data_IF_618955547880
#
_entry.id   IF_618955547880
#
_cell.length_a   1.000
_cell.length_b   1.000
_cell.length_c   1.000
_cell.angle_alpha   90.00
_cell.angle_beta   90.00
_cell.angle_gamma   90.00
#
_symmetry.space_group_name_H-M   'P 1'
#
loop_
_entity.id
_entity.type
_entity.pdbx_description
1 polymer ?
#
# COMPACT_ATOMS: atom_id res chain seq x y z
N UNK A 1 -2.33 -67.39 46.41
CA UNK A 1 -2.74 -65.67 45.73
C UNK A 1 -1.25 -64.95 45.78
N UNK A 2 -0.56 -64.60 44.70
CA UNK A 2 0.56 -63.88 44.71
C UNK A 2 0.09 -62.87 43.99
N UNK A 3 -0.31 -61.34 44.12
CA UNK A 3 -0.06 -60.38 43.31
C UNK A 3 1.33 -59.82 42.72
N UNK A 4 1.51 -60.45 41.30
CA UNK A 4 2.51 -59.74 40.60
C UNK A 4 1.95 -58.25 40.67
N UNK A 5 3.73 -57.52 40.95
CA UNK A 5 3.69 -56.21 40.95
C UNK A 5 4.42 -55.92 39.52
N UNK A 6 3.65 -55.16 38.62
CA UNK A 6 3.87 -54.75 37.27
C UNK A 6 4.96 -53.84 37.65
N UNK A 7 6.09 -53.77 37.43
CA UNK A 7 7.54 -52.07 37.36
C UNK A 7 7.46 -51.51 36.69
N UNK A 8 7.02 -50.20 37.10
CA UNK A 8 7.35 -49.04 35.98
C UNK A 8 8.38 -49.21 35.28
N UNK A 9 8.39 -49.47 34.13
CA UNK A 9 9.58 -48.87 33.12
C UNK A 9 9.09 -47.64 32.18
N UNK A 10 9.40 -47.07 33.19
CA UNK A 10 9.36 -45.59 32.73
C UNK A 10 10.74 -45.22 31.42
N UNK A 11 10.50 -45.22 30.48
CA UNK A 11 11.41 -45.04 29.49
C UNK A 11 11.72 -43.65 29.35
N UNK A 12 12.64 -43.20 29.96
CA UNK A 12 13.53 -41.90 30.19
C UNK A 12 13.87 -41.82 28.44
N UNK A 13 12.83 -41.81 27.70
CA UNK A 13 13.19 -40.88 26.09
C UNK A 13 13.43 -39.44 26.63
N UNK A 14 15.01 -39.28 26.52
CA UNK A 14 15.99 -38.16 26.45
C UNK A 14 15.39 -37.58 25.29
N UNK A 15 14.76 -36.48 25.42
CA UNK A 15 14.26 -35.56 24.23
C UNK A 15 15.70 -34.66 23.98
N UNK A 16 16.47 -35.50 22.86
CA UNK A 16 17.87 -34.46 22.60
C UNK A 16 16.87 -33.78 21.94
N UNK A 17 17.32 -32.18 22.97
CA UNK A 17 17.14 -31.23 22.61
C UNK A 17 17.77 -30.61 21.26
N UNK A 18 17.42 -31.05 19.70
CA UNK A 18 18.07 -31.24 18.73
C UNK A 18 17.81 -29.31 18.76
N UNK A 19 19.38 -28.42 18.37
CA UNK A 19 19.84 -26.88 19.02
C UNK A 19 18.89 -26.89 17.12
N UNK A 20 17.71 -26.73 17.12
CA UNK A 20 17.49 -26.00 15.42
C UNK A 20 17.97 -24.65 15.56
N UNK A 21 18.99 -24.65 15.05
CA UNK A 21 19.74 -23.50 14.48
C UNK A 21 18.50 -22.87 14.08
N UNK A 22 17.68 -21.47 14.56
CA UNK A 22 16.93 -20.31 14.51
C UNK A 22 17.32 -19.48 13.37
N UNK A 23 16.78 -20.11 12.03
CA UNK A 23 16.93 -19.11 10.92
C UNK A 23 16.69 -17.18 10.90
N UNK A 24 17.69 -16.60 11.08
CA UNK A 24 18.09 -15.27 11.62
C UNK A 24 16.92 -14.47 10.12
N UNK A 25 15.35 -14.77 9.98
CA UNK A 25 14.93 -14.27 8.88
C UNK A 25 14.85 -12.51 8.81
N UNK A 26 14.97 -11.88 10.09
CA UNK A 26 14.75 -10.50 9.67
C UNK A 26 16.35 -9.92 9.09
N UNK A 27 17.65 -10.09 9.64
CA UNK A 27 18.81 -10.22 8.98
C UNK A 27 18.98 -10.10 7.59
N UNK A 28 18.07 -11.26 7.03
CA UNK A 28 18.03 -12.17 5.52
C UNK A 28 16.84 -11.24 4.67
N UNK A 29 15.98 -10.64 5.64
CA UNK A 29 14.93 -9.75 5.18
C UNK A 29 15.28 -8.24 4.50
N UNK A 30 16.61 -8.03 5.35
CA UNK A 30 17.21 -6.93 5.46
C UNK A 30 18.11 -6.76 4.11
N UNK A 31 19.02 -7.71 4.23
CA UNK A 31 19.53 -8.05 3.03
C UNK A 31 19.04 -8.25 2.10
N UNK A 32 17.91 -8.85 1.68
CA UNK A 32 17.10 -8.47 0.37
C UNK A 32 16.78 -7.59 0.18
N UNK A 33 16.18 -6.43 0.67
CA UNK A 33 15.51 -5.21 0.89
C UNK A 33 16.69 -4.21 0.41
N UNK A 34 18.14 -4.55 0.65
CA UNK A 34 19.49 -4.02 0.33
C UNK A 34 19.60 -4.42 -1.19
N UNK A 35 19.50 -5.73 -1.41
CA UNK A 35 20.08 -6.41 -2.48
C UNK A 35 18.65 -5.65 -3.81
N UNK A 36 17.50 -5.55 -3.63
CA UNK A 36 16.40 -5.27 -4.32
C UNK A 36 16.92 -3.22 -4.57
N UNK A 37 17.33 -2.85 -3.47
CA UNK A 37 17.55 -1.42 -3.81
C UNK A 37 18.85 -1.34 -4.58
N UNK A 38 19.49 -2.10 -4.48
CA UNK A 38 20.57 -1.74 -5.41
C UNK A 38 20.61 -2.59 -7.14
N UNK A 39 19.64 -3.78 -6.71
CA UNK A 39 19.17 -4.06 -8.04
C UNK A 39 18.66 -2.86 -9.59
N UNK A 40 17.61 -1.97 -8.64
CA UNK A 40 16.88 -1.07 -8.99
C UNK A 40 17.86 0.19 -9.56
N UNK A 41 19.01 0.31 -8.62
CA UNK A 41 20.22 1.46 -9.17
C UNK A 41 20.78 0.86 -10.40
N UNK A 42 20.54 -0.39 -10.81
CA UNK A 42 21.55 -1.14 -11.74
C UNK A 42 20.94 -0.26 -13.25
N UNK A 43 19.75 -0.21 -12.80
CA UNK A 43 18.85 0.11 -13.90
C UNK A 43 18.26 1.41 -14.08
N UNK A 44 18.36 2.05 -13.11
CA UNK A 44 18.28 3.30 -12.73
C UNK A 44 18.79 4.76 -13.49
N UNK A 45 18.22 5.07 -14.95
CA UNK A 45 18.67 6.58 -14.99
C UNK A 45 17.64 7.72 -14.65
N UNK A 46 18.45 8.60 -14.45
CA UNK A 46 18.19 9.72 -14.03
C UNK A 46 17.37 10.71 -14.59
N UNK A 47 16.04 10.03 -15.53
CA UNK A 47 15.37 10.92 -16.40
C UNK A 47 14.02 10.82 -15.62
N UNK A 48 13.16 11.86 -15.91
CA UNK A 48 11.73 11.79 -16.27
C UNK A 48 11.20 10.91 -17.25
N UNK A 49 10.41 10.20 -17.30
CA UNK A 49 10.57 8.81 -18.23
C UNK A 49 8.79 9.26 -18.67
N UNK A 50 7.88 9.27 -18.17
CA UNK A 50 6.35 10.09 -18.16
C UNK A 50 5.95 11.34 -18.01
N UNK A 51 4.70 11.09 -18.77
CA UNK A 51 3.77 12.40 -18.83
C UNK A 51 3.53 13.01 -17.59
N UNK A 52 3.16 12.00 -16.78
CA UNK A 52 2.60 12.07 -14.67
C UNK A 52 4.18 12.77 -14.33
N UNK A 53 5.01 11.98 -14.40
CA UNK A 53 6.42 12.57 -13.37
C UNK A 53 6.85 13.63 -14.20
N UNK A 54 6.51 14.26 -15.00
CA UNK A 54 6.75 15.73 -15.52
C UNK A 54 5.81 16.33 -14.99
N UNK A 55 4.69 16.59 -14.60
CA UNK A 55 3.88 16.79 -13.63
C UNK A 55 4.03 16.76 -12.18
N UNK A 56 4.81 15.67 -11.64
CA UNK A 56 5.06 15.35 -10.38
C UNK A 56 6.38 16.51 -9.77
N UNK A 57 7.36 15.92 -10.98
CA UNK A 57 9.04 16.94 -10.46
C UNK A 57 8.68 18.38 -10.99
N UNK A 58 7.68 18.73 -12.03
CA UNK A 58 7.48 20.16 -11.93
C UNK A 58 7.31 20.93 -10.89
N UNK A 59 5.85 20.08 -10.63
CA UNK A 59 5.40 20.90 -9.51
C UNK A 59 6.06 20.82 -8.07
N UNK A 60 6.92 19.79 -7.47
CA UNK A 60 8.10 19.51 -6.57
C UNK A 60 9.24 20.66 -6.48
N UNK A 61 9.41 20.96 -8.46
CA UNK A 61 10.70 21.93 -8.56
C UNK A 61 10.30 23.06 -7.58
N UNK A 62 8.69 23.70 -8.11
CA UNK A 62 8.18 24.94 -7.72
C UNK A 62 7.86 25.05 -6.29
N UNK A 63 7.37 24.06 -5.66
CA UNK A 63 6.88 23.62 -3.92
C UNK A 63 8.84 24.24 -3.67
N UNK A 64 9.48 23.67 -4.21
CA UNK A 64 11.01 23.48 -3.25
C UNK A 64 11.53 24.92 -3.78
N UNK A 65 11.54 25.66 -4.57
CA UNK A 65 11.45 27.04 -4.85
C UNK A 65 11.04 28.27 -4.14
N UNK A 66 9.78 28.28 -4.21
CA UNK A 66 8.66 29.15 -3.66
C UNK A 66 7.68 28.62 -3.08
N UNK A 67 7.40 27.60 -2.78
CA UNK A 67 6.23 26.73 -2.01
C UNK A 67 5.02 27.29 -2.99
N UNK A 68 5.34 27.75 -3.68
CA UNK A 68 4.12 27.52 -4.71
C UNK A 68 3.88 25.91 -5.41
N UNK A 69 2.42 26.26 -5.17
CA UNK A 69 1.35 25.17 -5.91
C UNK A 69 1.12 25.03 -7.34
N UNK A 70 1.30 26.17 -8.10
CA UNK A 70 0.87 26.93 -9.21
C UNK A 70 2.51 26.94 -10.51
N UNK A 71 2.29 26.69 -11.69
CA UNK A 71 3.00 27.63 -12.51
C UNK A 71 2.23 28.86 -13.37
N UNK A 72 3.33 29.78 -13.61
CA UNK A 72 2.96 31.37 -13.60
C UNK A 72 4.25 30.56 -15.24
N UNK A 73 3.80 31.02 -16.07
CA UNK A 73 4.13 31.10 -17.31
C UNK A 73 5.20 32.36 -17.54
N UNK A 74 6.39 32.39 -18.02
CA UNK A 74 7.48 33.21 -18.11
C UNK A 74 7.13 33.79 -19.47
N UNK A 75 6.93 32.99 -20.30
CA UNK A 75 6.56 33.34 -21.65
C UNK A 75 5.22 32.62 -22.11
N UNK A 76 4.49 33.27 -23.11
CA UNK A 76 3.32 32.38 -24.14
C UNK A 76 3.92 31.44 -25.16
N UNK A 77 5.07 31.36 -25.29
CA UNK A 77 5.77 30.64 -26.09
C UNK A 77 6.65 29.19 -24.93
N UNK A 78 6.06 29.46 -23.92
CA UNK A 78 6.61 28.40 -22.42
C UNK A 78 6.04 26.78 -23.28
N UNK A 79 6.71 25.72 -22.96
CA UNK A 79 5.83 24.63 -22.91
C UNK A 79 5.83 24.51 -21.15
N UNK A 80 4.12 24.06 -21.38
CA UNK A 80 2.94 23.60 -20.58
C UNK A 80 2.51 22.11 -20.41
N UNK A 81 3.23 21.30 -19.58
CA UNK A 81 2.70 19.83 -19.63
C UNK A 81 1.19 19.54 -19.58
N UNK A 82 1.09 18.58 -20.51
CA UNK A 82 -0.24 18.48 -20.13
C UNK A 82 -1.33 18.05 -19.00
N UNK A 83 -0.49 17.96 -17.93
CA UNK A 83 -2.02 17.51 -16.80
C UNK A 83 -1.62 18.93 -16.19
N UNK A 84 -1.27 20.23 -17.38
CA UNK A 84 -1.13 21.37 -16.28
C UNK A 84 -2.47 22.36 -16.64
N UNK A 85 -3.52 22.34 -15.61
CA UNK A 85 -4.70 23.14 -15.97
C UNK A 85 -4.93 24.69 -16.27
N UNK A 86 -4.77 25.18 -17.21
CA UNK A 86 -5.20 26.82 -17.37
C UNK A 86 -6.49 26.94 -16.22
N UNK A 87 -6.73 27.76 -15.38
CA UNK A 87 -7.93 28.47 -14.52
C UNK A 87 -8.45 30.03 -14.53
N UNK A 88 -7.37 30.54 -14.49
CA UNK A 88 -7.19 32.16 -14.59
C UNK A 88 -6.28 32.70 -14.14
N UNK A 89 -5.84 34.20 -14.50
CA UNK A 89 -5.08 35.02 -13.91
C UNK A 89 -3.25 34.65 -14.82
N UNK A 90 -3.50 33.90 -15.73
CA UNK A 90 -2.67 32.81 -16.62
C UNK A 90 -1.87 32.10 -15.43
N UNK A 91 -2.25 31.55 -14.38
CA UNK A 91 -2.29 30.83 -13.57
C UNK A 91 -2.33 28.77 -14.12
N UNK A 92 -0.95 28.57 -14.09
CA UNK A 92 -2.06 26.74 -14.10
C UNK A 92 -1.89 25.87 -12.84
N UNK A 93 -2.60 25.01 -12.77
CA UNK A 93 -2.35 24.17 -11.66
C UNK A 93 -2.47 22.60 -12.46
N UNK A 94 -1.57 22.06 -11.96
CA UNK A 94 -1.90 20.48 -11.74
C UNK A 94 -3.12 19.76 -11.71
N UNK A 95 -3.23 18.79 -12.48
CA UNK A 95 -4.60 17.61 -12.22
C UNK A 95 -3.96 17.04 -11.16
N UNK A 96 -3.08 16.66 -10.40
CA UNK A 96 -2.55 15.72 -9.74
C UNK A 96 -2.79 15.96 -8.58
N UNK A 97 -2.17 15.85 -7.08
CA UNK A 97 -2.40 15.95 -5.41
C UNK A 97 -0.94 16.56 -5.13
N UNK A 98 -1.20 17.03 -4.27
CA UNK A 98 0.72 17.90 -4.32
C UNK A 98 1.10 17.02 -3.18
N UNK A 99 0.79 15.88 -2.82
CA UNK A 99 1.36 15.50 -1.70
C UNK A 99 2.80 14.66 -1.71
N UNK A 100 2.76 13.99 -3.16
CA UNK A 100 3.79 12.96 -3.31
C UNK A 100 4.82 14.42 -4.42
N UNK A 101 4.58 15.39 -4.56
CA UNK A 101 5.11 16.60 -5.06
C UNK A 101 5.97 16.69 -3.76
N UNK A 102 5.33 17.33 -2.87
CA UNK A 102 5.70 17.89 -1.36
C UNK A 102 7.14 17.12 -0.87
N UNK A 103 7.04 15.93 -1.27
CA UNK A 103 7.78 14.70 -0.65
C UNK A 103 9.07 14.84 -1.76
N UNK A 104 8.70 14.72 -3.28
CA UNK A 104 9.57 15.32 -3.89
C UNK A 104 10.47 16.61 -3.18
N UNK A 105 9.60 17.25 -2.95
CA UNK A 105 10.58 18.91 -3.03
C UNK A 105 11.52 19.07 -1.98
N UNK A 106 10.66 18.50 -0.84
CA UNK A 106 12.15 18.19 0.43
C UNK A 106 13.14 17.39 0.16
N UNK A 107 13.24 16.65 -0.30
CA UNK A 107 14.06 16.22 -1.17
C UNK A 107 15.04 16.49 -2.10
N UNK A 108 14.42 17.39 -3.00
CA UNK A 108 15.31 17.91 -3.96
C UNK A 108 15.85 19.23 -3.14
N UNK A 109 15.01 19.66 -2.39
CA UNK A 109 15.38 20.82 -1.30
C UNK A 109 17.04 20.91 -0.78
N UNK A 110 16.95 19.74 0.08
CA UNK A 110 18.23 18.97 1.15
C UNK A 110 19.01 18.63 0.39
N UNK A 111 18.94 17.49 -0.57
CA UNK A 111 19.70 16.68 -1.13
C UNK A 111 20.16 16.82 -3.15
N UNK A 112 19.13 17.95 -3.43
CA UNK A 112 18.99 18.40 -4.98
C UNK A 112 18.52 17.54 -5.88
N UNK A 113 18.17 18.05 -7.30
CA UNK A 113 17.18 17.64 -8.04
C UNK A 113 17.91 16.01 -8.27
N UNK A 114 18.91 15.70 -8.53
CA UNK A 114 18.81 14.34 -8.93
C UNK A 114 19.01 13.37 -7.37
N UNK A 115 18.96 14.03 -6.24
CA UNK A 115 18.54 12.82 -5.13
C UNK A 115 16.52 12.47 -5.13
N UNK A 116 16.12 13.73 -5.56
CA UNK A 116 15.01 13.60 -5.67
C UNK A 116 14.30 12.12 -6.56
N UNK A 117 15.11 11.80 -7.83
CA UNK A 117 14.59 10.97 -8.62
C UNK A 117 15.44 9.53 -7.83
N UNK A 118 15.67 9.74 -6.79
CA UNK A 118 15.66 8.27 -6.24
C UNK A 118 14.48 8.21 -4.70
N UNK A 119 13.76 9.09 -5.06
CA UNK A 119 12.47 8.71 -4.06
C UNK A 119 11.83 7.33 -4.20
N UNK A 120 11.55 7.28 -5.77
CA UNK A 120 10.19 6.49 -5.77
C UNK A 120 11.22 4.74 -5.43
N UNK A 121 12.79 4.48 -6.39
CA UNK A 121 13.27 3.22 -5.81
C UNK A 121 13.24 3.05 -4.23
N UNK A 122 13.86 3.83 -2.98
CA UNK A 122 13.50 4.45 -1.89
C UNK A 122 12.49 3.87 -2.00
N UNK A 123 11.48 4.05 -2.14
CA UNK A 123 9.98 4.33 -1.37
C UNK A 123 9.21 2.82 -1.32
N UNK A 124 9.97 1.87 -2.30
CA UNK A 124 9.58 0.69 -3.25
C UNK A 124 10.31 -0.16 -2.22
N UNK A 125 11.34 -0.52 -1.84
CA UNK A 125 12.59 -0.62 -1.30
C UNK A 125 11.75 -0.95 0.05
N UNK A 126 11.63 0.28 0.89
CA UNK A 126 11.23 0.43 2.09
C UNK A 126 9.62 -0.34 2.48
N UNK A 127 8.89 -0.58 1.10
CA UNK A 127 7.66 -0.96 0.99
C UNK A 127 7.53 -2.26 1.58
N UNK A 128 8.66 -3.19 0.61
CA UNK A 128 9.35 -4.44 0.95
C UNK A 128 9.26 -4.36 2.48
N UNK A 129 9.80 -3.45 3.77
CA UNK A 129 10.10 -3.86 4.72
C UNK A 129 8.92 -3.50 5.48
N UNK A 130 7.71 -3.02 5.06
CA UNK A 130 6.63 -2.93 5.81
C UNK A 130 5.63 -4.27 5.55
N UNK A 131 6.00 -4.67 4.19
CA UNK A 131 5.39 -5.81 3.86
C UNK A 131 5.72 -6.98 4.40
N UNK A 132 7.20 -7.25 4.81
CA UNK A 132 7.28 -8.40 5.49
C UNK A 132 7.18 -7.91 6.64
N UNK A 133 6.99 -6.99 7.58
CA UNK A 133 6.24 -6.84 8.96
C UNK A 133 5.27 -7.24 9.44
N UNK A 134 4.27 -6.83 7.95
CA UNK A 134 3.22 -6.74 8.02
C UNK A 134 2.58 -8.11 8.00
N UNK A 135 3.52 -9.30 7.28
CA UNK A 135 2.79 -10.76 6.92
C UNK A 135 4.25 -11.59 8.19
N UNK A 136 4.79 -11.32 8.53
CA UNK A 136 5.62 -11.56 9.99
C UNK A 136 4.32 -11.49 11.09
N UNK A 137 3.70 -10.50 11.12
CA UNK A 137 2.58 -10.59 12.08
C UNK A 137 1.16 -10.95 12.13
N UNK A 138 1.42 -11.42 10.39
CA UNK A 138 0.11 -12.19 10.34
C UNK A 138 0.13 -14.32 9.49
N UNK A 139 0.92 -13.94 9.24
CA UNK A 139 1.38 -15.44 8.77
C UNK A 139 2.56 -16.05 8.98
N UNK A 140 3.68 -15.49 9.71
CA UNK A 140 4.60 -15.99 10.62
C UNK A 140 6.08 -15.66 9.82
N UNK A 141 6.70 -15.74 10.01
CA UNK A 141 8.21 -15.23 8.97
C UNK A 141 8.85 -16.04 8.01
N UNK A 142 8.59 -17.10 7.87
CA UNK A 142 8.85 -17.99 6.58
C UNK A 142 8.02 -17.50 5.40
N UNK A 143 6.96 -17.34 5.62
CA UNK A 143 6.07 -17.04 4.38
C UNK A 143 5.93 -15.30 4.54
N UNK A 144 6.34 -14.50 5.51
CA UNK A 144 6.80 -12.70 4.86
C UNK A 144 7.95 -12.74 4.13
N UNK A 145 9.11 -13.76 4.69
CA UNK A 145 10.29 -13.81 3.42
C UNK A 145 9.66 -14.16 2.21
N UNK A 146 8.89 -15.15 1.92
CA UNK A 146 8.12 -15.48 0.31
C UNK A 146 7.79 -14.43 -0.09
N UNK A 147 6.59 -13.59 0.79
CA UNK A 147 6.28 -12.59 0.20
C UNK A 147 7.05 -11.40 -0.45
N UNK A 148 8.14 -11.12 0.70
CA UNK A 148 8.91 -10.31 0.07
C UNK A 148 9.67 -10.21 -0.67
N UNK A 149 10.24 -11.87 -0.85
CA UNK A 149 10.65 -12.27 -1.97
C UNK A 149 10.28 -11.98 -3.96
N UNK A 150 8.60 -12.96 -3.48
CA UNK A 150 7.59 -12.63 -4.61
C UNK A 150 7.66 -10.87 -5.09
N UNK A 151 7.46 -9.90 -4.51
CA UNK A 151 6.83 -8.77 -4.45
C UNK A 151 8.53 -8.33 -5.09
N UNK A 152 9.83 -8.41 -4.79
CA UNK A 152 11.40 -7.78 -4.81
C UNK A 152 11.09 -8.35 -6.52
N UNK A 153 10.88 -9.48 -6.79
CA UNK A 153 11.14 -9.64 -8.12
C UNK A 153 10.11 -9.84 -8.90
N UNK A 154 8.57 -9.01 -8.70
CA UNK A 154 7.97 -8.18 -9.63
C UNK A 154 8.46 -7.86 -10.37
N UNK A 155 8.37 -7.60 -11.78
CA UNK A 155 8.98 -7.09 -12.42
C UNK A 155 8.17 -5.61 -13.11
N UNK A 156 6.80 -5.35 -12.74
CA UNK A 156 5.32 -4.61 -12.76
C UNK A 156 5.77 -3.79 -11.61
N UNK A 157 6.12 -3.99 -10.48
CA UNK A 157 6.21 -2.98 -9.27
C UNK A 157 7.92 -2.25 -9.12
N UNK A 158 8.96 -3.51 -10.05
CA UNK A 158 9.83 -2.32 -10.28
C UNK A 158 10.42 -1.58 -10.85
N UNK A 159 9.29 -1.83 -12.07
CA UNK A 159 8.83 -0.90 -13.66
C UNK A 159 8.56 0.44 -12.94
N UNK A 160 7.38 0.60 -12.01
CA UNK A 160 7.02 1.68 -11.20
C UNK A 160 7.87 2.42 -9.90
N UNK A 161 8.86 1.69 -9.78
CA UNK A 161 9.64 2.09 -8.82
C UNK A 161 10.86 3.25 -9.83
N UNK A 162 10.86 2.68 -11.10
CA UNK A 162 11.99 3.72 -12.20
C UNK A 162 11.11 4.67 -12.81
N UNK A 163 9.34 4.60 -12.71
CA UNK A 163 9.04 5.71 -13.56
C UNK A 163 9.29 7.06 -12.84
N UNK A 164 9.31 7.50 -11.24
CA UNK A 164 9.12 8.65 -10.53
C UNK A 164 7.73 8.71 -10.46
N UNK A 165 6.39 8.41 -10.58
CA UNK A 165 5.19 8.74 -10.54
C UNK A 165 4.81 8.03 -8.74
N UNK A 166 3.42 8.66 -8.60
CA UNK A 166 2.75 8.23 -7.65
C UNK A 166 2.66 6.89 -7.09
N UNK A 167 2.49 6.25 -8.00
CA UNK A 167 2.03 5.14 -7.63
C UNK A 167 2.53 4.15 -6.24
N UNK A 168 3.95 3.79 -6.58
CA UNK A 168 4.74 3.38 -5.60
C UNK A 168 5.22 4.07 -4.34
N UNK A 169 4.69 5.33 -4.19
CA UNK A 169 4.14 5.98 -3.24
C UNK A 169 3.16 6.05 -2.42
N UNK A 170 1.84 5.28 -2.97
CA UNK A 170 0.92 4.89 -2.63
C UNK A 170 0.67 3.86 -2.02
N UNK A 171 1.25 2.98 -2.21
CA UNK A 171 2.22 1.11 -2.17
C UNK A 171 2.65 1.45 -0.80
N UNK A 172 3.69 2.30 -0.90
CA UNK A 172 4.49 2.70 0.66
C UNK A 172 3.56 3.34 1.59
N UNK A 173 2.75 4.23 1.43
CA UNK A 173 1.95 4.72 2.79
C UNK A 173 0.78 3.71 2.99
N UNK A 174 0.17 2.82 1.87
CA UNK A 174 -0.76 1.92 2.21
C UNK A 174 -0.46 0.71 3.37
N UNK A 175 0.59 0.17 2.29
CA UNK A 175 1.55 -0.90 3.55
C UNK A 175 2.21 -0.72 4.87
N UNK A 176 2.32 0.51 5.01
CA UNK A 176 2.92 0.86 6.39
C UNK A 176 1.68 1.47 7.19
N UNK A 177 0.50 1.83 6.51
CA UNK A 177 -0.99 2.22 7.24
C UNK A 177 -1.30 0.76 7.67
N UNK A 178 -1.59 0.10 6.83
CA UNK A 178 -1.65 -1.60 6.98
C UNK A 178 -0.76 -1.95 8.60
N UNK A 179 0.39 -2.07 7.94
CA UNK A 179 1.42 -2.45 9.11
C UNK A 179 0.64 -1.55 10.54
N UNK A 180 0.78 -0.65 10.27
CA UNK A 180 0.05 0.54 12.03
C UNK A 180 -1.36 0.38 12.60
N UNK A 181 -2.08 -0.37 11.42
CA UNK A 181 -3.38 -0.80 11.61
C UNK A 181 -3.51 -1.98 12.51
N UNK A 182 -2.47 -3.05 12.42
CA UNK A 182 -2.28 -4.20 12.58
C UNK A 182 -1.88 -4.71 14.09
N UNK A 183 -0.88 -3.46 14.09
CA UNK A 183 -0.42 -2.92 15.84
C UNK A 183 -1.45 -2.47 16.60
N UNK A 184 -2.17 -1.36 15.69
CA UNK A 184 -3.43 -0.77 16.40
C UNK A 184 -4.31 -1.48 16.90
N UNK A 185 -5.05 -2.37 16.45
CA UNK A 185 -5.81 -3.94 16.78
C UNK A 185 -4.97 -4.70 17.72
N UNK A 186 -3.94 -4.71 17.44
CA UNK A 186 -3.42 -5.85 18.22
C UNK A 186 -3.05 -5.06 20.22
N UNK A 187 -2.66 -3.85 19.64
CA UNK A 187 -2.59 -3.40 21.08
C UNK A 187 -3.31 -1.99 21.83
N UNK A 188 -4.22 -2.36 20.90
CA UNK A 188 -5.09 -0.63 20.96
C UNK A 188 -4.33 0.46 21.63
N UNK A 189 -3.18 0.93 21.15
CA UNK A 189 -2.01 2.07 21.47
C UNK A 189 -2.53 3.12 20.75
N UNK A 190 -2.60 4.46 21.37
CA UNK A 190 -3.29 5.51 20.18
C UNK A 190 -1.94 5.98 19.59
N UNK A 191 -0.84 5.37 20.02
CA UNK A 191 0.34 6.19 18.80
C UNK A 191 0.04 5.23 17.32
N UNK A 192 -0.29 4.05 17.78
CA UNK A 192 -0.45 3.34 16.38
C UNK A 192 -1.78 3.81 15.68
N UNK A 193 -2.27 3.94 16.15
CA UNK A 193 -3.72 4.42 15.86
C UNK A 193 -3.27 5.98 14.93
N UNK A 194 -2.53 6.76 16.15
CA UNK A 194 -1.87 7.83 15.02
C UNK A 194 -1.30 7.58 13.65
N UNK A 195 -0.79 6.97 13.91
CA UNK A 195 0.26 6.20 12.46
C UNK A 195 -0.60 5.65 11.77
N UNK A 196 -1.47 4.99 11.52
CA UNK A 196 -2.45 4.21 10.95
C UNK A 196 -3.28 5.65 10.32
N UNK A 197 -3.56 6.53 11.00
CA UNK A 197 -4.34 7.72 10.51
C UNK A 197 -3.58 8.88 9.47
N UNK A 198 -2.27 9.00 10.10
CA UNK A 198 -1.36 9.78 9.44
C UNK A 198 -1.18 9.09 8.11
N UNK A 199 -1.00 8.12 7.79
CA UNK A 199 -0.19 7.63 6.35
C UNK A 199 -1.09 7.28 5.94
N UNK A 200 -2.36 6.19 6.10
CA UNK A 200 -3.85 6.56 5.11
C UNK A 200 -4.31 7.88 4.69
N UNK A 201 -4.44 9.16 5.57
CA UNK A 201 -4.85 10.41 5.18
C UNK A 201 -3.92 10.84 4.31
N UNK A 202 -2.41 10.73 4.42
CA UNK A 202 -1.38 10.95 3.47
C UNK A 202 -1.84 10.68 2.16
N UNK A 203 -2.41 9.30 1.54
CA UNK A 203 -2.56 8.57 0.68
C UNK A 203 -3.37 9.31 -0.58
N UNK A 204 -4.69 10.23 -0.07
CA UNK A 204 -5.45 11.17 -1.32
C UNK A 204 -4.97 12.21 -1.57
N UNK A 205 -3.87 12.42 -0.47
CA UNK A 205 -3.05 13.54 -1.17
C UNK A 205 -1.92 13.51 -1.95
N UNK A 206 -1.68 12.23 -1.88
CA UNK A 206 -0.70 11.91 -3.06
C UNK A 206 -1.52 11.34 -4.54
N UNK A 207 -2.73 11.10 -4.37
CA UNK A 207 -3.96 10.72 -5.26
C UNK A 207 -5.12 10.77 -4.99
N UNK A 208 -5.67 11.88 -5.23
CA UNK A 208 -7.27 11.67 -5.05
C UNK A 208 -8.54 10.66 -5.15
N UNK A 209 -8.08 9.62 -6.55
CA UNK A 209 -8.78 8.44 -6.05
C UNK A 209 -8.71 7.53 -5.08
N UNK A 210 -7.54 7.52 -4.76
CA UNK A 210 -7.16 6.74 -3.35
C UNK A 210 -7.80 7.00 -2.03
N UNK A 211 -8.63 8.03 -1.90
CA UNK A 211 -9.18 8.17 -1.48
C UNK A 211 -10.29 7.30 -0.68
N UNK A 212 -10.71 6.38 -1.99
CA UNK A 212 -11.11 4.78 -1.18
C UNK A 212 -10.90 4.01 -0.07
N UNK A 213 -9.29 4.27 -0.43
CA UNK A 213 -8.80 3.54 0.99
C UNK A 213 -9.06 3.61 2.14
N UNK A 214 -8.99 5.41 2.12
CA UNK A 214 -9.82 5.85 3.63
C UNK A 214 -11.36 5.15 3.99
N UNK A 215 -11.94 5.16 3.15
CA UNK A 215 -13.38 4.95 2.90
C UNK A 215 -13.50 3.35 3.69
N UNK A 216 -12.83 2.67 3.27
CA UNK A 216 -12.52 0.82 3.06
C UNK A 216 -11.92 0.70 5.13
N UNK A 217 -10.73 1.38 5.35
CA UNK A 217 -10.20 1.27 6.68
C UNK A 217 -11.08 2.40 7.67
N UNK A 218 -11.98 3.12 7.93
CA UNK A 218 -12.51 3.54 8.16
C UNK A 218 -13.92 2.56 8.66
N UNK A 219 -14.53 1.99 7.56
CA UNK A 219 -15.78 0.70 7.84
C UNK A 219 -14.87 -0.43 8.88
N UNK A 220 -14.11 -0.08 8.34
CA UNK A 220 -13.08 -1.67 9.14
C UNK A 220 -13.00 -1.31 10.81
N UNK A 221 -12.78 -0.02 10.74
CA UNK A 221 -12.28 0.72 12.09
C UNK A 221 -13.66 0.53 12.51
N UNK A 222 -14.74 1.49 12.00
CA UNK A 222 -16.31 1.11 12.81
C UNK A 222 -16.94 -0.28 13.48
N UNK A 223 -16.23 -1.52 12.48
CA UNK A 223 -16.58 -2.79 12.73
C UNK A 223 -15.62 -3.08 13.92
N UNK A 224 -15.04 -2.38 14.02
CA UNK A 224 -14.03 -3.20 15.34
C UNK A 224 -14.18 -1.61 16.49
N UNK A 225 -14.68 -1.15 16.48
CA UNK A 225 -15.52 -0.25 17.23
C UNK A 225 -16.74 -0.99 18.28
N UNK A 226 -17.74 -1.31 17.35
CA UNK A 226 -18.63 -2.15 18.01
C UNK A 226 -18.42 -3.65 18.69
N UNK A 227 -17.41 -3.62 18.99
CA UNK A 227 -16.68 -5.13 19.95
C UNK A 227 -15.95 -4.62 20.64
N UNK A 228 -16.16 -3.37 21.61
CA UNK A 228 -15.40 -2.52 22.40
C UNK A 228 -13.71 -3.04 22.88
N UNK A 229 -13.00 -3.07 21.47
CA UNK A 229 -11.93 -3.30 21.43
C UNK A 229 -10.55 -2.10 21.24
N UNK A 230 -11.51 -1.13 20.92
CA UNK A 230 -10.84 -0.02 20.56
C UNK A 230 -11.06 1.39 21.48
N UNK A 231 -10.27 1.71 21.90
CA UNK A 231 -10.41 2.81 22.84
C UNK A 231 -10.96 4.16 22.17
N UNK A 232 -11.79 5.05 23.04
CA UNK A 232 -12.10 6.32 22.19
C UNK A 232 -11.33 7.38 22.07
N UNK A 233 -9.62 7.22 23.00
CA UNK A 233 -8.40 7.87 23.07
C UNK A 233 -7.75 7.50 21.97
N UNK A 234 -7.52 6.04 21.22
CA UNK A 234 -6.76 5.46 20.49
C UNK A 234 -7.82 6.00 19.04
N UNK A 235 -9.01 6.37 19.08
CA UNK A 235 -10.11 6.79 17.90
C UNK A 235 -9.62 8.09 17.42
N UNK A 236 -9.67 8.98 18.47
CA UNK A 236 -9.34 10.12 18.04
C UNK A 236 -8.13 10.56 17.96
N UNK A 237 -6.68 10.06 18.75
CA UNK A 237 -5.81 9.93 17.43
C UNK A 237 -5.71 9.41 16.53
N UNK A 238 -6.24 8.21 15.82
CA UNK A 238 -6.11 8.26 14.41
C UNK A 238 -6.82 9.14 13.36
N UNK A 239 -8.29 9.95 13.88
CA UNK A 239 -8.78 10.96 13.56
C UNK A 239 -7.69 12.28 12.89
N UNK A 240 -7.00 12.38 14.49
CA UNK A 240 -6.08 13.31 14.04
C UNK A 240 -4.87 13.34 13.36
N UNK A 241 -4.38 11.81 13.20
CA UNK A 241 -3.40 11.50 11.81
C UNK A 241 -4.28 11.55 10.86
N UNK A 242 -5.08 11.28 10.48
CA UNK A 242 -5.72 11.50 8.93
C UNK A 242 -6.10 13.02 8.49
N UNK A 243 -6.79 13.37 9.74
CA UNK A 243 -7.20 14.83 9.31
C UNK A 243 -6.22 16.06 9.09
N UNK A 244 -4.95 15.56 9.52
CA UNK A 244 -3.64 16.80 9.43
C UNK A 244 -3.19 16.35 7.67
N UNK A 245 -3.15 15.44 7.22
CA UNK A 245 -2.81 15.85 5.51
C UNK A 245 -4.11 15.69 4.69
N UNK A 246 -5.39 15.38 4.96
CA UNK A 246 -6.67 15.33 4.74
C UNK A 246 -6.89 16.98 4.46
N UNK A 247 -6.58 17.86 5.74
CA UNK A 247 -6.85 19.33 6.22
C UNK A 247 -6.08 19.88 5.16
N UNK A 248 -4.72 19.65 5.27
CA UNK A 248 -4.07 20.53 3.95
C UNK A 248 -4.34 20.33 3.20
N UNK A 249 -4.61 19.30 2.09
CA UNK A 249 -4.90 18.91 1.11
C UNK A 249 -6.39 19.77 1.00
N UNK A 250 -7.16 19.94 1.52
CA UNK A 250 -8.69 20.30 1.61
C UNK A 250 -8.34 22.04 1.74
N UNK A 251 -7.55 22.74 2.56
CA UNK A 251 -6.98 23.71 2.24
C UNK A 251 -6.01 24.36 1.16
N UNK A 252 -5.28 23.36 0.39
CA UNK A 252 -5.04 23.75 -0.80
C UNK A 252 -5.70 23.48 -2.28
N UNK A 253 -6.76 22.69 -1.93
CA UNK A 253 -8.16 22.65 -2.99
C UNK A 253 -8.72 23.46 -2.66
N UNK A 254 -9.05 24.59 -1.65
CA UNK A 254 -9.90 25.97 -1.42
C UNK A 254 -8.92 26.78 -2.05
N UNK A 255 -7.91 26.89 -1.88
CA UNK A 255 -7.20 27.59 -2.80
C UNK A 255 -6.92 28.11 -3.67
N UNK A 256 -6.60 26.52 -4.52
CA UNK A 256 -6.26 26.02 -5.68
C UNK A 256 -7.65 26.00 -6.79
N UNK A 257 -8.49 25.69 -6.21
CA UNK A 257 -9.94 25.33 -7.28
C UNK A 257 -11.20 25.86 -6.30
N UNK A 258 -11.20 26.47 -5.09
CA UNK A 258 -11.97 27.18 -5.10
C UNK A 258 -13.64 26.81 -4.42
N UNK A 259 -13.07 25.40 -3.87
CA UNK A 259 -13.82 24.54 -2.46
C UNK A 259 -12.80 23.43 -2.31
N UNK A 260 -13.00 23.19 -1.27
CA UNK A 260 -12.40 22.35 -0.29
C UNK A 260 -12.49 20.56 -1.27
N UNK A 261 -13.37 19.89 -1.62
CA UNK A 261 -13.77 18.92 -2.24
C UNK A 261 -13.43 18.72 -4.25
N UNK A 262 -13.24 20.02 -4.14
CA UNK A 262 -12.79 19.97 -5.95
C UNK A 262 -11.60 19.91 -6.33
N UNK A 263 -11.34 18.65 -6.99
CA UNK A 263 -9.85 18.18 -7.48
C UNK A 263 -9.73 18.44 -8.88
N UNK A 264 -8.46 18.79 -8.86
CA UNK A 264 -7.83 18.78 -10.85
C UNK A 264 -8.63 17.63 -11.53
N UNK A 265 -8.55 16.36 -11.19
CA UNK A 265 -9.27 15.63 -11.87
C UNK A 265 -10.92 15.94 -12.57
N UNK A 266 -11.86 16.82 -11.41
CA UNK A 266 -13.16 17.37 -11.33
C UNK A 266 -12.80 18.57 -12.60
N UNK A 267 -12.11 18.47 -12.91
CA UNK A 267 -11.93 19.86 -14.15
C UNK A 267 -11.35 19.29 -15.27
N UNK A 268 -10.82 17.79 -15.38
CA UNK A 268 -9.71 17.56 -16.66
C UNK A 268 -10.71 16.92 -17.42
N UNK A 269 -12.34 17.43 -17.88
CA UNK A 269 -13.12 16.12 -18.36
C UNK A 269 -12.90 14.39 -18.11
N UNK A 270 -11.80 14.01 -17.63
CA UNK A 270 -11.71 13.06 -17.26
C UNK A 270 -12.44 12.10 -16.32
N UNK A 271 -13.56 12.54 -16.06
CA UNK A 271 -14.43 11.70 -14.90
C UNK A 271 -14.96 10.29 -15.86
N UNK A 272 -15.50 10.69 -17.52
CA UNK A 272 -15.81 9.39 -18.29
C UNK A 272 -15.07 8.08 -17.47
N UNK A 273 -14.18 7.72 -17.15
CA UNK A 273 -13.28 6.20 -17.07
C UNK A 273 -14.10 5.50 -16.17
N UNK A 274 -15.00 6.37 -14.87
CA UNK A 274 -15.21 5.93 -14.01
C UNK A 274 -16.97 5.31 -14.20
N UNK A 275 -17.32 5.87 -15.57
CA UNK A 275 -18.51 5.16 -15.60
C UNK A 275 -18.88 3.56 -15.26
N UNK A 276 -19.72 2.89 -14.92
CA UNK A 276 -20.12 1.82 -14.88
C UNK A 276 -20.24 0.99 -16.49
N UNK A 277 -20.74 1.75 -17.46
CA UNK A 277 -20.75 1.79 -18.98
C UNK A 277 -19.15 1.33 -19.71
N UNK A 278 -18.27 2.38 -18.74
CA UNK A 278 -16.52 2.43 -19.11
C UNK A 278 -16.36 1.53 -18.57
N UNK A 279 -16.36 1.12 -17.25
CA UNK A 279 -16.03 -0.69 -16.85
C UNK A 279 -16.62 -1.88 -17.55
N UNK A 280 -17.88 -1.64 -17.87
CA UNK A 280 -18.27 -3.16 -18.35
C UNK A 280 -17.44 -3.34 -19.82
N UNK A 281 -17.21 -2.06 -20.52
CA UNK A 281 -16.42 -1.43 -21.86
C UNK A 281 -15.05 -2.31 -21.86
N UNK A 282 -13.97 -2.20 -20.42
CA UNK A 282 -13.25 -2.52 -20.67
C UNK A 282 -12.83 -3.47 -19.89
N UNK A 283 -13.66 -4.15 -18.89
CA UNK A 283 -13.34 -5.05 -17.75
C UNK A 283 -12.77 -6.83 -18.21
N UNK A 284 -12.32 -6.88 -19.50
CA UNK A 284 -12.07 -7.87 -20.26
C UNK A 284 -10.05 -7.43 -20.42
N UNK A 285 -10.17 -6.30 -20.86
CA UNK A 285 -9.22 -5.45 -20.88
C UNK A 285 -7.89 -5.58 -19.32
N UNK A 286 -9.29 -4.87 -18.55
CA UNK A 286 -8.48 -5.48 -16.84
C UNK A 286 -7.30 -6.72 -16.69
N UNK A 287 -9.05 -7.32 -16.82
CA UNK A 287 -8.41 -8.94 -16.46
C UNK A 287 -7.33 -9.39 -17.14
N UNK A 288 -7.38 -8.98 -18.57
CA UNK A 288 -6.15 -9.17 -19.45
C UNK A 288 -5.21 -9.03 -18.53
N UNK A 289 -4.87 -7.57 -18.52
CA UNK A 289 -3.34 -7.01 -17.56
C UNK A 289 -3.29 -7.43 -16.09
N UNK A 290 -4.06 -7.54 -15.18
CA UNK A 290 -3.99 -8.58 -14.39
C UNK A 290 -2.91 -9.71 -14.32
N UNK A 291 -3.73 -10.27 -15.22
CA UNK A 291 -2.96 -11.68 -15.21
C UNK A 291 -1.57 -11.21 -16.53
N UNK A 292 -1.62 -10.89 -17.58
CA UNK A 292 -0.35 -10.70 -18.24
C UNK A 292 0.45 -9.77 -17.66
N UNK A 293 0.49 -8.86 -16.85
CA UNK A 293 1.08 -7.36 -16.22
C UNK A 293 1.01 -7.12 -15.09
N UNK A 294 0.31 -8.01 -14.20
CA UNK A 294 0.71 -7.39 -13.06
C UNK A 294 1.49 -9.02 -11.97
N UNK A 295 -0.02 -9.60 -11.93
CA UNK A 295 0.26 -10.71 -10.71
C UNK A 295 -0.14 -11.81 -11.57
N UNK A 296 0.00 -12.11 -12.53
CA UNK A 296 0.43 -13.19 -12.93
C UNK A 296 -0.69 -14.57 -12.30
N UNK A 297 -0.35 -15.59 -12.48
CA UNK A 297 -0.84 -16.74 -11.58
C UNK A 297 -0.82 -16.61 -9.99
N UNK A 298 -0.19 -15.52 -9.29
CA UNK A 298 -0.48 -14.92 -8.15
C UNK A 298 -1.85 -14.45 -7.75
N UNK A 299 -2.29 -13.79 -9.01
CA UNK A 299 -3.64 -13.08 -9.07
C UNK A 299 -4.40 -14.27 -8.84
N UNK A 300 -4.88 -15.25 -9.83
CA UNK A 300 -5.57 -16.55 -9.57
C UNK A 300 -5.71 -16.83 -8.52
N UNK A 301 -4.30 -17.59 -7.27
CA UNK A 301 -3.88 -18.02 -6.12
C UNK A 301 -5.01 -16.80 -5.23
N UNK A 302 -4.88 -15.94 -5.23
CA UNK A 302 -5.53 -14.65 -4.83
C UNK A 302 -7.25 -15.07 -4.68
N UNK A 303 -7.58 -14.63 -5.44
CA UNK A 303 -9.52 -14.93 -6.09
C UNK A 303 -9.29 -16.39 -4.92
N UNK A 304 -8.56 -17.46 -5.79
CA UNK A 304 -9.00 -18.88 -4.65
C UNK A 304 -8.82 -18.60 -3.46
N UNK A 305 -8.05 -17.79 -2.51
CA UNK A 305 -7.83 -17.66 -1.24
C UNK A 305 -9.47 -17.01 -0.77
N UNK A 306 -9.68 -15.84 -1.54
CA UNK A 306 -10.54 -14.86 -1.01
C UNK A 306 -12.18 -16.13 -1.29
N UNK A 307 -12.21 -17.10 -2.01
CA UNK A 307 -13.01 -17.95 -2.14
C UNK A 307 -12.69 -19.13 -1.08
N UNK A 308 -11.90 -19.17 -0.76
CA UNK A 308 -11.77 -20.18 0.22
C UNK A 308 -12.66 -19.56 2.09
N UNK A 309 -11.70 -18.39 1.63
CA UNK A 309 -11.99 -17.43 3.31
C UNK A 309 -13.45 -17.42 2.83
N UNK A 310 -13.92 -16.95 1.93
CA UNK A 310 -15.82 -16.88 1.91
C UNK A 310 -16.41 -18.46 2.26
N UNK A 311 -16.00 -19.02 1.85
CA UNK A 311 -16.79 -20.47 1.88
C UNK A 311 -16.33 -21.06 3.08
N UNK A 312 -15.60 -20.95 4.00
CA UNK A 312 -15.45 -21.56 5.55
C UNK A 312 -16.67 -20.70 6.16
N UNK A 313 -17.52 -21.59 6.51
CA UNK A 313 -18.74 -20.84 7.16
C UNK A 313 -18.75 -20.81 8.80
N UNK A 314 -17.26 -21.93 8.85
CA UNK A 314 -17.58 -22.10 10.63
C UNK A 314 -16.39 -20.73 11.42
N UNK A 315 -16.26 -19.91 10.31
CA UNK A 315 -15.55 -18.72 10.64
C UNK A 315 -16.65 -17.74 11.25
N UNK A 316 -17.78 -17.50 10.73
CA UNK A 316 -18.63 -16.63 11.55
C UNK A 316 -18.89 -16.49 13.07
N UNK A 317 -18.32 -17.22 13.95
CA UNK A 317 -18.19 -17.26 15.31
C UNK A 317 -16.59 -16.76 15.90
N UNK A 318 -15.83 -16.95 14.60
CA UNK A 318 -13.86 -16.33 15.36
C UNK A 318 -13.54 -15.31 14.53
N UNK A 319 -13.91 -13.72 14.57
CA UNK A 319 -13.26 -12.76 14.43
C UNK A 319 -12.47 -12.77 12.98
N UNK A 320 -11.99 -13.61 11.74
CA UNK A 320 -11.20 -13.45 11.10
C UNK A 320 -11.87 -13.35 9.57
N UNK A 321 -13.24 -12.88 9.80
CA UNK A 321 -14.53 -12.51 8.57
C UNK A 321 -14.29 -11.30 8.49
N UNK A 322 -14.16 -10.11 9.56
CA UNK A 322 -13.88 -8.87 9.12
C UNK A 322 -12.68 -8.64 8.49
N UNK A 323 -11.28 -9.58 8.70
CA UNK A 323 -9.70 -9.29 8.59
C UNK A 323 -9.85 -9.31 6.69
N UNK A 324 -10.72 -10.68 6.75
CA UNK A 324 -11.06 -10.93 5.20
C UNK A 324 -12.36 -10.50 4.61
N UNK A 325 -13.48 -10.31 5.10
CA UNK A 325 -13.88 -9.19 4.11
C UNK A 325 -13.31 -7.77 4.04
N UNK A 326 -12.59 -6.84 4.53
CA UNK A 326 -11.77 -5.82 4.36
C UNK A 326 -11.16 -5.52 3.77
N UNK A 327 -10.30 -7.12 3.82
CA UNK A 327 -8.57 -6.93 3.15
C UNK A 327 -9.00 -7.75 1.60
N UNK A 328 -10.10 -8.57 1.45
CA UNK A 328 -10.72 -8.38 -0.22
C UNK A 328 -11.27 -7.30 -0.07
N UNK A 329 -12.30 -6.56 -0.19
CA UNK A 329 -12.39 -5.67 -1.17
C UNK A 329 -11.41 -4.53 -1.13
N UNK A 330 -10.98 -4.34 0.03
CA UNK A 330 -9.25 -3.34 -0.78
C UNK A 330 -8.17 -4.40 -1.53
N UNK A 331 -8.28 -5.25 -1.65
CA UNK A 331 -7.32 -6.10 -2.95
C UNK A 331 -8.39 -6.03 -4.07
N UNK A 332 -9.30 -5.90 -4.21
CA UNK A 332 -10.82 -6.30 -4.86
C UNK A 332 -10.48 -4.74 -5.73
N UNK A 333 -10.90 -3.55 -4.86
CA UNK A 333 -10.78 -2.26 -5.05
C UNK A 333 -9.38 -1.79 -5.65
N UNK A 334 -8.71 -2.09 -5.16
CA UNK A 334 -6.74 -1.91 -5.34
C UNK A 334 -6.82 -2.63 -7.05
N UNK A 335 -7.16 -3.58 -6.95
CA UNK A 335 -7.10 -4.14 -8.54
C UNK A 335 -8.41 -3.25 -9.47
N UNK A 336 -9.35 -2.49 -9.18
CA UNK A 336 -10.22 -2.01 -9.66
C UNK A 336 -10.09 -0.64 -9.75
N UNK A 337 -9.69 0.10 -9.14
CA UNK A 337 -8.91 1.65 -9.43
C UNK A 337 -8.34 1.67 -10.08
N UNK A 338 -7.00 0.90 -10.13
CA UNK A 338 -5.66 0.94 -10.49
C UNK A 338 -5.17 0.74 -12.09
N UNK A 339 -6.33 0.11 -12.85
CA UNK A 339 -6.49 -0.30 -14.25
C UNK A 339 -6.84 1.05 -15.13
N UNK A 340 -6.64 2.29 -14.70
CA UNK A 340 -6.99 3.51 -15.44
C UNK A 340 -5.59 3.81 -16.23
N UNK A 341 -5.20 3.32 -16.89
CA UNK A 341 -4.01 3.20 -17.88
C UNK A 341 -3.74 2.15 -18.53
N UNK A 342 -3.54 1.64 -19.67
CA UNK A 342 -3.10 0.67 -20.48
C UNK A 342 -1.81 0.00 -19.43
N UNK A 343 -1.14 0.27 -18.86
CA UNK A 343 0.01 0.46 -18.22
C UNK A 343 -0.46 0.74 -16.44
N UNK A 344 -0.45 -0.16 -15.74
CA UNK A 344 -0.43 -0.35 -13.94
C UNK A 344 -1.34 -0.83 -12.90
N UNK A 345 -0.53 -2.02 -12.20
CA UNK A 345 -1.43 -3.08 -11.35
C UNK A 345 -0.90 -3.60 -10.39
N UNK A 346 -1.11 -4.02 -9.06
CA UNK A 346 -0.71 -4.53 -7.97
C UNK A 346 -1.56 -5.66 -7.37
N UNK A 347 -0.16 -5.98 -5.93
CA UNK A 347 0.06 -6.92 -5.62
C UNK A 347 -0.76 -8.03 -4.52
N UNK A 348 -1.62 -7.21 -3.35
CA UNK A 348 -2.34 -7.50 -2.45
C UNK A 348 -2.75 -8.93 -1.68
N UNK A 349 -4.16 -9.10 -3.22
CA UNK A 349 -4.75 -10.18 -2.66
C UNK A 349 -3.90 -11.42 -2.33
N UNK A 350 -3.12 -12.00 -2.99
CA UNK A 350 -2.42 -13.45 -3.02
C UNK A 350 -2.22 -13.32 -1.74
N UNK A 351 -1.82 -12.81 -0.85
CA UNK A 351 -0.82 -12.90 0.39
C UNK A 351 -2.31 -13.96 1.44
N UNK A 352 -3.01 -13.47 1.53
CA UNK A 352 -3.97 -14.09 2.35
C UNK A 352 -4.48 -15.33 1.90
N UNK A 353 -4.57 -16.25 0.88
CA UNK A 353 -4.38 -17.50 0.17
C UNK A 353 -3.67 -18.57 0.92
N UNK A 354 -2.27 -17.91 1.08
CA UNK A 354 -1.26 -18.53 1.60
C UNK A 354 -1.09 -18.87 3.15
N UNK A 355 -2.18 -18.14 3.71
CA UNK A 355 -2.16 -18.12 5.29
C UNK A 355 -3.17 -19.32 5.43
N UNK A 356 -3.99 -19.53 4.74
CA UNK A 356 -5.09 -21.00 5.02
C UNK A 356 -4.24 -22.25 3.78
N UNK A 357 -3.71 -22.26 3.02
CA UNK A 357 -2.90 -23.20 2.97
C UNK A 357 -2.05 -23.71 3.91
N UNK A 358 -1.44 -23.00 4.87
CA UNK A 358 -0.73 -22.93 6.10
C UNK A 358 -1.19 -23.89 7.35
N UNK A 359 -2.65 -23.08 7.34
CA UNK A 359 -3.49 -23.48 8.42
C UNK A 359 -4.09 -25.06 7.95
N UNK A 360 -3.97 -25.02 6.70
CA UNK A 360 -4.54 -26.68 6.40
C UNK A 360 -3.80 -27.15 7.10
N UNK A 361 -2.25 -26.94 6.50
CA UNK A 361 -0.96 -28.38 6.66
C UNK A 361 -0.56 -28.37 8.29
N UNK A 362 -1.45 -27.50 9.11
CA UNK A 362 -0.90 -27.72 10.74
C UNK A 362 -2.06 -27.67 11.20
N UNK A 363 -3.32 -27.59 11.17
CA UNK A 363 -4.52 -28.20 11.90
C UNK A 363 -5.23 -30.11 12.68
N UNK A 364 -3.75 -30.37 12.35
CA UNK A 364 -4.01 -31.67 12.72
C UNK A 364 -2.77 -32.01 13.72
N UNK A 365 -1.94 -31.04 13.78
CA UNK A 365 -0.74 -31.10 14.94
C UNK A 365 -0.66 -30.62 16.34
N UNK A 366 -2.00 -29.77 16.62
CA UNK A 366 -2.35 -29.51 18.26
C UNK A 366 -3.82 -29.58 18.37
N UNK A 367 -3.85 -30.77 18.95
CA UNK A 367 -4.82 -31.62 19.81
C UNK A 367 -4.28 -32.31 20.83
#
# INVERSE_FOLDING_TARGET
MSTLNISNAETTIESGTQHRRKIPFTPLAILFIIIHFVFLLFYFEPAISTPDAQGYFTQAKLIARGVKTYLEPESILQYIGPHWLHRSDNLYFTTFSPGFPTILAVVYKIFGPKAALLVSPLMSSLSLLGLFLLCRLWIGKGWALLALLLMAVNPFANQHALFGDSHTAVVFFLIWALFFLAQWVKSNSPRWAFGTGLFVGIIPTIRYPEVLFCFALGIFVLFHLKGNKISWRSLVAGAIGAAIPIGALCIRNQMAFGAFWRTGYGLSNEPTHFGGNYLTSYSLSYLKMLISEGCGLMFILGIIGIAVLCARRNTERGHTIHYARCTDNIAIYVVFLEARSPINEVLIADFLCLRNCWSLAHADGYR
#
